data_IF_051840095740
#
_entry.id   IF_051840095740
#
_cell.length_a   1.000
_cell.length_b   1.000
_cell.length_c   1.000
_cell.angle_alpha   90.00
_cell.angle_beta   90.00
_cell.angle_gamma   90.00
#
_symmetry.space_group_name_H-M   'P 1'
#
loop_
_entity.id
_entity.type
_entity.pdbx_description
1 polymer ?
#
# COMPACT_ATOMS: atom_id res chain seq x y z
N UNK A 1 39.36 17.09 33.55
CA UNK A 1 38.87 18.18 32.71
C UNK A 1 39.30 19.64 32.78
N UNK A 2 40.06 20.72 31.64
CA UNK A 2 39.85 22.27 32.29
C UNK A 2 38.89 22.92 32.38
N UNK A 3 39.29 23.94 33.76
CA UNK A 3 38.08 24.77 33.35
C UNK A 3 38.17 25.87 32.60
N UNK A 4 37.04 26.57 32.11
CA UNK A 4 37.05 27.01 30.97
C UNK A 4 38.09 28.36 30.80
N UNK A 5 38.14 28.88 32.34
CA UNK A 5 39.53 30.16 32.34
C UNK A 5 41.05 29.02 31.42
N UNK A 6 41.10 27.91 32.28
CA UNK A 6 42.26 27.12 32.08
C UNK A 6 42.37 26.82 30.61
N UNK A 7 41.21 26.31 29.90
CA UNK A 7 41.11 25.93 28.61
C UNK A 7 41.45 27.63 27.78
N UNK A 8 40.29 28.44 27.55
CA UNK A 8 40.77 29.91 27.14
C UNK A 8 42.34 30.38 27.13
N UNK A 9 42.74 30.05 28.16
CA UNK A 9 44.65 30.91 28.70
C UNK A 9 45.40 29.63 27.94
N UNK A 10 45.03 28.67 27.85
CA UNK A 10 46.24 27.42 27.35
C UNK A 10 46.53 27.15 28.63
N UNK A 11 46.16 27.48 29.69
CA UNK A 11 47.36 26.79 31.24
C UNK A 11 46.71 25.87 31.62
N UNK A 12 47.48 24.64 32.18
CA UNK A 12 47.41 23.33 33.12
C UNK A 12 46.29 23.48 34.26
N UNK A 13 45.39 23.20 33.83
CA UNK A 13 44.14 23.09 34.47
C UNK A 13 44.31 22.07 36.24
N UNK A 14 45.06 22.35 36.56
CA UNK A 14 45.26 21.05 38.14
C UNK A 14 45.07 22.08 39.80
N UNK A 15 43.73 20.85 40.15
CA UNK A 15 43.89 20.75 41.29
C UNK A 15 44.88 20.66 42.39
N UNK A 16 44.81 21.63 43.27
CA UNK A 16 45.87 22.13 44.42
C UNK A 16 45.08 21.39 46.03
N UNK A 17 45.59 19.97 45.96
CA UNK A 17 45.04 19.16 46.63
C UNK A 17 43.53 18.36 46.94
N UNK A 18 43.09 17.38 47.68
CA UNK A 18 41.86 16.72 47.44
C UNK A 18 41.13 16.82 48.01
N UNK A 19 40.87 18.24 48.60
CA UNK A 19 39.88 18.89 48.74
C UNK A 19 39.24 20.12 48.18
N UNK A 20 39.88 20.42 47.26
CA UNK A 20 39.86 21.46 46.31
C UNK A 20 39.20 21.75 45.35
N UNK A 21 38.12 22.29 45.14
CA UNK A 21 36.99 22.43 44.16
C UNK A 21 37.51 23.56 43.25
N UNK A 22 38.58 23.94 43.53
CA UNK A 22 39.09 24.96 42.21
C UNK A 22 40.45 24.42 41.86
N UNK A 23 40.91 24.68 40.53
CA UNK A 23 41.88 24.53 40.25
C UNK A 23 43.10 25.69 40.57
N UNK A 24 44.54 25.24 40.68
CA UNK A 24 45.27 26.46 41.04
C UNK A 24 45.47 27.64 40.85
N UNK A 25 45.37 27.71 39.19
CA UNK A 25 45.18 29.19 38.55
C UNK A 25 44.31 29.50 38.84
N UNK A 26 43.32 29.43 38.75
CA UNK A 26 41.70 29.52 39.41
C UNK A 26 42.16 30.50 40.64
N UNK A 27 42.55 29.82 41.40
CA UNK A 27 42.65 30.37 43.17
C UNK A 27 43.97 31.15 43.08
N UNK A 28 44.75 31.15 42.57
CA UNK A 28 46.23 31.96 42.56
C UNK A 28 45.58 33.17 42.04
N UNK A 29 45.14 33.40 40.76
CA UNK A 29 44.43 34.69 40.39
C UNK A 29 43.20 34.99 40.65
N UNK A 30 42.62 34.51 41.78
CA UNK A 30 41.39 34.49 42.49
C UNK A 30 39.83 34.69 41.73
N UNK A 31 39.74 34.48 40.53
CA UNK A 31 38.70 33.89 39.77
C UNK A 31 37.84 32.39 39.99
N UNK A 32 36.13 32.86 39.55
CA UNK A 32 36.03 31.73 40.03
C UNK A 32 36.02 30.32 38.74
N UNK A 33 36.17 29.24 39.56
CA UNK A 33 36.51 27.97 38.69
C UNK A 33 35.36 27.21 38.59
N UNK A 34 35.08 26.82 37.57
CA UNK A 34 33.75 26.24 37.01
C UNK A 34 33.94 24.75 36.35
N UNK A 35 35.66 24.30 36.50
CA UNK A 35 35.54 22.91 36.79
C UNK A 35 35.07 21.89 37.51
N UNK A 36 34.91 22.41 38.60
CA UNK A 36 33.71 21.93 39.53
C UNK A 36 32.94 21.14 39.31
N UNK A 37 33.01 20.02 39.40
CA UNK A 37 31.12 19.24 38.54
C UNK A 37 31.34 19.13 37.27
N UNK A 38 32.13 19.49 36.30
CA UNK A 38 32.03 19.19 34.66
C UNK A 38 32.07 17.24 34.33
N UNK A 39 32.55 16.70 35.51
CA UNK A 39 32.60 15.50 35.20
C UNK A 39 31.54 14.36 35.86
N UNK A 40 30.97 15.06 36.64
CA UNK A 40 29.86 14.69 37.17
C UNK A 40 28.66 15.29 36.03
N UNK A 41 28.49 16.52 35.95
CA UNK A 41 27.72 16.51 34.60
C UNK A 41 27.80 15.17 33.52
N UNK A 42 28.93 15.29 32.87
CA UNK A 42 28.98 15.17 31.88
C UNK A 42 28.78 13.48 31.72
N UNK A 43 28.94 12.76 33.01
CA UNK A 43 28.67 11.24 33.64
C UNK A 43 27.29 11.31 33.33
N UNK A 44 26.47 12.11 34.21
CA UNK A 44 24.94 11.98 33.72
C UNK A 44 23.93 12.45 32.63
N UNK A 45 24.93 13.01 31.83
CA UNK A 45 24.82 13.46 30.16
C UNK A 45 24.89 12.19 29.49
N UNK A 46 26.17 11.39 30.10
CA UNK A 46 26.17 10.29 28.81
C UNK A 46 25.60 9.29 29.25
N UNK A 47 25.17 9.15 30.29
CA UNK A 47 24.02 7.88 31.07
C UNK A 47 22.36 8.72 30.62
N UNK A 48 21.74 9.48 30.46
CA UNK A 48 21.26 10.30 29.28
C UNK A 48 21.06 9.80 28.06
N UNK A 49 22.01 10.41 27.52
CA UNK A 49 22.40 9.87 26.13
C UNK A 49 21.97 8.13 25.67
N UNK A 50 22.75 7.96 26.52
CA UNK A 50 22.48 5.97 26.06
C UNK A 50 21.08 5.32 26.87
N UNK A 51 20.46 6.43 27.61
CA UNK A 51 18.94 5.62 28.22
C UNK A 51 18.03 6.45 26.72
N UNK A 52 18.67 7.68 26.40
CA UNK A 52 17.69 8.02 24.73
C UNK A 52 17.84 6.77 24.04
N UNK A 53 18.90 6.62 23.62
CA UNK A 53 19.19 5.55 22.54
C UNK A 53 18.25 4.48 22.44
N UNK A 54 18.62 3.69 24.13
CA UNK A 54 17.54 2.30 23.87
C UNK A 54 16.40 2.89 23.97
N UNK A 55 15.65 4.10 24.49
CA UNK A 55 13.76 4.65 23.99
C UNK A 55 14.14 4.77 22.56
N UNK A 56 15.02 5.35 21.34
CA UNK A 56 14.92 5.63 20.37
C UNK A 56 15.17 4.08 19.88
N UNK A 57 15.62 3.09 20.20
CA UNK A 57 15.67 1.74 19.72
C UNK A 57 14.32 1.32 19.51
N UNK A 58 13.97 0.81 21.07
CA UNK A 58 12.66 0.25 21.48
C UNK A 58 11.68 1.15 20.80
N UNK A 59 11.30 2.42 20.51
CA UNK A 59 10.32 3.08 19.48
C UNK A 59 10.44 2.40 17.96
N UNK A 60 11.33 2.67 17.35
CA UNK A 60 12.22 2.26 16.69
C UNK A 60 11.09 0.92 15.93
N UNK A 61 11.98 -0.21 16.58
CA UNK A 61 10.92 -1.31 16.57
C UNK A 61 9.62 -1.50 16.77
N UNK A 62 8.88 -0.58 17.58
CA UNK A 62 7.53 -1.24 17.67
C UNK A 62 6.87 -0.26 16.66
N UNK A 63 7.49 0.76 16.01
CA UNK A 63 6.88 1.10 14.88
C UNK A 63 7.18 0.29 13.77
N UNK A 64 8.30 -0.36 13.31
CA UNK A 64 8.51 -1.13 12.87
C UNK A 64 7.30 -2.38 12.46
N UNK A 65 7.01 -2.91 14.12
CA UNK A 65 6.12 -3.91 14.13
C UNK A 65 4.91 -3.23 13.51
N UNK A 66 4.33 -2.16 14.28
CA UNK A 66 2.93 -1.47 13.88
C UNK A 66 2.63 -1.45 12.35
N UNK A 67 3.97 -0.91 11.71
CA UNK A 67 3.97 -0.89 9.94
C UNK A 67 3.81 -2.28 9.32
N UNK A 68 4.67 -3.45 9.71
CA UNK A 68 4.44 -4.43 8.97
C UNK A 68 3.06 -5.15 9.58
N UNK A 69 2.21 -5.16 10.85
CA UNK A 69 0.70 -5.04 10.67
C UNK A 69 -0.01 -3.90 10.23
N UNK A 70 0.05 -2.84 9.85
CA UNK A 70 -0.67 -1.99 8.93
C UNK A 70 -0.76 -2.84 7.46
N UNK A 71 0.51 -2.93 6.85
CA UNK A 71 0.47 -3.78 5.40
C UNK A 71 0.11 -4.54 5.16
N UNK A 72 0.14 -5.97 6.31
CA UNK A 72 -1.05 -7.11 6.36
C UNK A 72 -2.18 -6.85 6.52
N UNK A 73 -2.69 -5.95 7.30
CA UNK A 73 -4.34 -5.67 7.58
C UNK A 73 -4.84 -4.89 6.05
N UNK A 74 -3.77 -4.23 4.82
CA UNK A 74 -3.70 -3.65 3.92
C UNK A 74 -4.14 -4.69 2.37
N UNK A 75 -3.10 -5.95 3.00
CA UNK A 75 -3.27 -7.09 1.73
C UNK A 75 -4.36 -7.83 2.18
N UNK A 76 -4.79 -7.96 3.46
CA UNK A 76 -6.19 -8.67 3.80
C UNK A 76 -7.36 -8.48 3.15
N UNK A 77 -7.55 -6.67 3.49
CA UNK A 77 -8.58 -6.06 2.71
C UNK A 77 -8.53 -6.02 1.30
N UNK A 78 -7.43 -6.00 0.73
CA UNK A 78 -7.46 -6.22 -0.83
C UNK A 78 -7.60 -7.42 -1.08
N UNK A 79 -7.63 -8.56 -0.56
CA UNK A 79 -8.09 -9.76 -0.65
C UNK A 79 -9.59 -10.00 -0.74
N UNK A 80 -10.24 -9.86 0.74
CA UNK A 80 -11.31 -9.64 1.12
C UNK A 80 -12.17 -8.62 -0.37
N UNK A 81 -11.52 -7.71 -0.87
CA UNK A 81 -12.64 -6.89 -1.94
C UNK A 81 -12.62 -7.97 -2.73
N UNK A 82 -11.38 -8.14 -3.22
CA UNK A 82 -11.28 -9.26 -4.68
C UNK A 82 -11.93 -10.38 -4.48
N UNK A 83 -12.26 -11.25 -3.59
CA UNK A 83 -13.18 -12.47 -3.15
C UNK A 83 -15.04 -11.63 -3.48
N UNK A 84 -15.06 -10.70 -2.62
CA UNK A 84 -16.51 -10.14 -2.84
C UNK A 84 -17.21 -9.83 -4.13
N UNK A 85 -15.89 -9.02 -5.01
CA UNK A 85 -16.16 -8.55 -6.13
C UNK A 85 -16.28 -9.83 -7.41
N UNK A 86 -15.36 -10.36 -7.16
CA UNK A 86 -15.48 -12.21 -7.77
C UNK A 86 -16.98 -12.80 -7.51
N UNK A 87 -17.50 -13.06 -5.76
CA UNK A 87 -18.76 -13.63 -5.48
C UNK A 87 -19.98 -12.87 -6.50
N UNK A 88 -19.71 -11.42 -5.94
CA UNK A 88 -20.93 -10.57 -7.14
C UNK A 88 -21.07 -10.86 -8.44
N UNK A 89 -19.82 -10.99 -9.29
CA UNK A 89 -19.66 -10.52 -10.78
C UNK A 89 -19.94 -12.28 -10.99
N UNK A 90 -19.70 -13.41 -10.04
CA UNK A 90 -20.73 -14.25 -10.28
C UNK A 90 -22.37 -14.66 -10.40
N UNK A 91 -22.18 -13.95 -9.30
CA UNK A 91 -23.82 -14.05 -8.56
C UNK A 91 -24.46 -13.18 -10.18
N UNK A 92 -24.41 -12.18 -10.63
CA UNK A 92 -24.77 -11.40 -11.60
C UNK A 92 -24.56 -12.44 -13.23
N UNK A 93 -23.45 -13.26 -12.66
CA UNK A 93 -23.61 -13.54 -14.36
C UNK A 93 -24.43 -14.75 -13.92
N UNK A 94 -25.34 -15.89 -12.82
CA UNK A 94 -25.84 -16.91 -12.91
C UNK A 94 -27.32 -16.42 -12.76
N UNK A 95 -27.39 -14.93 -12.77
CA UNK A 95 -28.69 -14.07 -12.88
C UNK A 95 -29.16 -14.12 -14.38
N UNK A 96 -28.04 -14.06 -14.98
CA UNK A 96 -28.15 -13.51 -16.12
C UNK A 96 -28.68 -14.85 -17.11
N UNK A 97 -27.76 -15.85 -16.54
CA UNK A 97 -27.42 -17.07 -17.40
C UNK A 97 -29.25 -17.94 -17.17
N UNK A 98 -29.71 -17.63 -15.81
CA UNK A 98 -30.79 -18.09 -15.30
C UNK A 98 -32.16 -18.10 -15.74
N UNK A 99 -31.92 -15.91 -16.29
CA UNK A 99 -33.10 -15.52 -17.32
C UNK A 99 -32.99 -15.81 -18.93
N UNK A 100 -31.57 -16.25 -19.13
CA UNK A 100 -31.85 -16.38 -20.80
C UNK A 100 -32.26 -18.24 -20.96
N UNK A 101 -31.74 -18.64 -19.55
CA UNK A 101 -32.42 -20.45 -19.90
C UNK A 101 -33.87 -20.35 -19.94
N UNK A 102 -34.21 -19.12 -19.22
CA UNK A 102 -35.73 -19.25 -18.75
C UNK A 102 -36.37 -18.84 -20.07
N UNK A 103 -35.77 -17.59 -20.82
CA UNK A 103 -36.73 -17.15 -22.04
C UNK A 103 -36.44 -18.42 -23.16
N UNK A 104 -35.27 -19.33 -23.41
CA UNK A 104 -35.47 -20.06 -24.29
C UNK A 104 -36.10 -21.62 -23.58
N UNK A 105 -36.33 -21.71 -22.65
CA UNK A 105 -37.59 -22.72 -22.66
C UNK A 105 -39.04 -22.06 -22.51
N UNK A 106 -39.09 -20.87 -22.14
CA UNK A 106 -40.29 -20.20 -22.39
C UNK A 106 -40.73 -20.01 -24.41
N UNK A 107 -39.69 -19.21 -24.64
CA UNK A 107 -39.85 -19.48 -26.32
C UNK A 107 -39.93 -21.20 -26.92
N UNK A 108 -39.04 -22.07 -26.60
CA UNK A 108 -39.47 -23.48 -26.86
C UNK A 108 -41.04 -24.21 -26.37
N UNK A 109 -41.34 -23.40 -25.41
CA UNK A 109 -42.99 -23.95 -24.67
C UNK A 109 -44.01 -23.26 -26.01
N UNK A 110 -43.54 -21.89 -26.31
CA UNK A 110 -44.33 -21.59 -27.26
C UNK A 110 -44.57 -21.59 -28.62
N UNK A 111 -43.62 -22.18 -29.17
CA UNK A 111 -43.07 -22.84 -30.78
C UNK A 111 -43.55 -23.95 -30.72
N UNK A 112 -43.57 -25.05 -29.58
CA UNK A 112 -44.36 -26.21 -29.26
C UNK A 112 -46.27 -26.21 -29.21
N UNK A 113 -46.43 -24.96 -28.32
CA UNK A 113 -48.13 -25.04 -28.28
C UNK A 113 -48.75 -24.40 -29.59
N UNK A 114 -48.11 -23.05 -30.35
CA UNK A 114 -48.35 -23.31 -31.79
C UNK A 114 -48.06 -24.73 -32.95
N UNK A 115 -47.28 -24.65 -32.55
CA UNK A 115 -47.16 -26.04 -33.20
C UNK A 115 -48.31 -27.37 -33.01
N UNK A 116 -48.32 -27.20 -31.74
CA UNK A 116 -49.71 -28.24 -31.10
C UNK A 116 -50.89 -27.64 -31.87
N UNK A 117 -51.28 -26.34 -31.91
CA UNK A 117 -52.69 -25.93 -32.50
C UNK A 117 -52.75 -25.78 -33.82
N UNK A 118 -51.47 -26.45 -34.85
CA UNK A 118 -51.99 -27.10 -36.06
C UNK A 118 -51.72 -26.04 -36.99
N UNK A 119 -50.46 -25.11 -36.20
CA UNK A 119 -49.85 -23.93 -37.37
C UNK A 119 -48.87 -24.94 -37.69
N UNK A 120 -48.40 -25.44 -37.92
CA UNK A 120 -48.04 -26.84 -38.51
C UNK A 120 -47.06 -26.01 -40.26
N UNK A 121 -46.09 -25.23 -40.10
CA UNK A 121 -45.22 -24.89 -41.29
C UNK A 121 -45.41 -24.84 -42.53
N UNK A 122 -47.06 -23.87 -42.47
CA UNK A 122 -47.51 -24.10 -43.87
C UNK A 122 -46.78 -22.73 -45.04
N UNK A 123 -46.10 -22.17 -44.24
CA UNK A 123 -44.72 -20.79 -44.23
C UNK A 123 -43.93 -21.67 -44.94
N UNK A 124 -43.34 -21.62 -46.22
CA UNK A 124 -42.52 -21.74 -46.80
C UNK A 124 -41.14 -20.66 -47.48
N UNK A 125 -40.74 -20.01 -45.85
CA UNK A 125 -39.88 -19.29 -46.09
C UNK A 125 -39.17 -19.22 -47.34
N UNK A 126 -38.66 -20.25 -47.91
CA UNK A 126 -37.90 -20.87 -49.49
C UNK A 126 -38.90 -20.02 -50.74
N UNK A 127 -39.94 -20.20 -50.42
CA UNK A 127 -41.11 -19.56 -51.20
C UNK A 127 -41.28 -17.91 -51.12
N UNK A 128 -40.77 -17.53 -50.38
CA UNK A 128 -41.00 -16.16 -49.77
C UNK A 128 -40.12 -15.56 -50.08
N UNK A 129 -38.78 -15.28 -50.34
CA UNK A 129 -37.44 -15.12 -51.16
C UNK A 129 -37.27 -15.45 -52.47
N UNK A 130 -37.88 -16.80 -52.60
CA UNK A 130 -37.50 -17.50 -54.26
C UNK A 130 -37.92 -16.11 -55.31
N UNK A 131 -38.62 -15.35 -54.97
CA UNK A 131 -38.83 -14.59 -56.23
C UNK A 131 -38.43 -13.01 -55.76
N UNK A 132 -37.42 -13.01 -55.40
CA UNK A 132 -36.99 -11.77 -55.02
C UNK A 132 -35.17 -12.14 -56.25
N UNK A 133 -34.98 -11.35 -57.49
CA UNK A 133 -34.29 -11.72 -58.70
C UNK A 133 -33.17 -11.30 -58.13
N UNK A 134 -32.13 -12.53 -58.00
CA UNK A 134 -30.80 -12.56 -57.99
C UNK A 134 -30.30 -11.07 -58.82
N UNK A 135 -29.90 -10.02 -58.17
CA UNK A 135 -29.19 -9.15 -59.27
C UNK A 135 -27.66 -9.65 -59.20
N UNK A 136 -27.17 -10.60 -60.29
CA UNK A 136 -26.49 -11.10 -60.47
C UNK A 136 -25.30 -9.86 -60.93
N UNK A 137 -24.23 -10.26 -60.11
CA UNK A 137 -22.94 -9.89 -60.08
C UNK A 137 -22.01 -8.80 -61.61
N UNK A 138 -21.90 -7.72 -61.21
CA UNK A 138 -21.06 -7.07 -62.12
C UNK A 138 -19.78 -6.10 -61.74
N UNK A 139 -18.54 -6.80 -61.16
CA UNK A 139 -17.42 -5.94 -61.49
C UNK A 139 -16.23 -6.47 -61.00
N UNK A 140 -15.95 -7.72 -61.39
CA UNK A 140 -14.71 -8.43 -61.41
C UNK A 140 -13.87 -7.19 -61.91
N UNK A 141 -12.83 -7.13 -61.15
CA UNK A 141 -11.19 -6.87 -61.62
C UNK A 141 -10.03 -6.35 -60.87
N UNK A 142 -8.99 -7.37 -61.22
CA UNK A 142 -7.97 -7.66 -60.20
C UNK A 142 -6.94 -6.88 -59.48
N UNK A 143 -6.82 -6.93 -57.73
CA UNK A 143 -5.51 -6.82 -57.04
C UNK A 143 -4.01 -7.24 -58.10
N UNK A 144 -3.26 -6.23 -58.54
CA UNK A 144 -2.23 -6.62 -59.04
C UNK A 144 -0.98 -6.52 -57.88
N UNK A 145 -0.20 -7.63 -57.71
CA UNK A 145 0.51 -7.85 -56.89
C UNK A 145 2.09 -7.53 -57.57
N UNK A 146 2.98 -6.38 -57.16
CA UNK A 146 4.32 -6.42 -56.86
C UNK A 146 4.23 -4.56 -56.39
#
# INVERSE_FOLDING_TARGET
MPCSRCFRQKLPCVTKGDQSSCCGNCVDAKEICDGAGVASYLTRNMKECKKLEKYEQEAEEALEKAMARLAWIRKMKRRLKQQGDELFARGMQSLEDAEDSAAVQAESLAISHVQSLGAVDLTDWASIFADVPSVVDENSSPVSER
#
